data_IF_056699364167
#
_entry.id   IF_056699364167
#
_cell.length_a   1.000
_cell.length_b   1.000
_cell.length_c   1.000
_cell.angle_alpha   90.00
_cell.angle_beta   90.00
_cell.angle_gamma   90.00
#
_symmetry.space_group_name_H-M   'P 1'
#
loop_
_entity.id
_entity.type
_entity.pdbx_description
1 polymer ?
#
# COMPACT_ATOMS: atom_id res chain seq x y z
N UNK A 1 5.85 19.08 -16.59
CA UNK A 1 6.22 18.51 -17.50
C UNK A 1 6.97 17.11 -17.42
N UNK A 2 7.08 16.86 -18.06
CA UNK A 2 7.57 14.97 -18.21
C UNK A 2 7.02 14.07 -17.34
N UNK A 3 5.92 14.48 -16.68
CA UNK A 3 5.15 12.98 -16.31
C UNK A 3 5.84 12.88 -14.31
N UNK A 4 7.04 14.02 -14.08
CA UNK A 4 7.42 14.00 -12.87
C UNK A 4 6.51 14.65 -11.70
N UNK A 5 6.09 13.99 -10.63
CA UNK A 5 5.76 14.63 -9.56
C UNK A 5 6.50 15.43 -8.81
N UNK A 6 5.87 16.81 -8.40
CA UNK A 6 6.44 17.78 -7.77
C UNK A 6 6.15 18.06 -6.57
N UNK A 7 6.96 17.92 -5.46
CA UNK A 7 5.76 17.21 -3.86
C UNK A 7 5.96 18.92 -3.16
N UNK A 8 5.32 19.62 -2.65
CA UNK A 8 6.14 20.84 -1.62
C UNK A 8 5.24 20.08 -0.51
N UNK A 9 5.96 20.37 1.07
CA UNK A 9 4.66 19.84 2.05
C UNK A 9 6.07 21.18 3.05
N UNK A 10 5.19 21.23 4.39
CA UNK A 10 5.08 22.10 5.27
C UNK A 10 6.29 20.87 6.79
N UNK A 11 5.82 19.89 6.34
CA UNK A 11 6.43 19.28 7.09
C UNK A 11 6.39 17.20 6.43
N UNK A 12 7.73 16.60 7.26
CA UNK A 12 7.62 15.11 6.97
C UNK A 12 6.57 14.05 6.85
N UNK A 13 5.29 14.75 7.60
CA UNK A 13 4.41 13.62 7.14
C UNK A 13 3.33 14.08 6.08
N UNK A 14 3.54 15.48 5.80
CA UNK A 14 2.77 15.67 4.66
C UNK A 14 3.73 14.87 3.25
N UNK A 15 4.60 16.11 3.10
CA UNK A 15 5.92 15.59 2.27
C UNK A 15 5.56 13.77 1.69
N UNK A 16 5.48 12.59 2.97
CA UNK A 16 5.37 11.51 2.74
C UNK A 16 3.65 10.59 1.68
N UNK A 17 2.98 11.94 2.24
CA UNK A 17 1.46 11.59 2.17
C UNK A 17 1.37 11.88 0.67
N UNK A 18 2.28 13.32 0.21
CA UNK A 18 1.96 13.81 -1.24
C UNK A 18 3.11 11.82 -2.00
N UNK A 19 4.00 11.73 -1.12
CA UNK A 19 4.50 10.80 -2.39
C UNK A 19 3.81 9.44 -1.90
N UNK A 20 3.52 8.94 -1.27
CA UNK A 20 2.63 8.09 -1.35
C UNK A 20 1.46 8.14 -2.32
N UNK A 21 0.79 8.87 -1.96
CA UNK A 21 -0.06 9.62 -3.03
C UNK A 21 0.13 9.38 -4.39
N UNK A 22 1.19 9.86 -4.69
CA UNK A 22 1.85 9.88 -6.61
C UNK A 22 2.16 8.49 -7.00
N UNK A 23 2.88 7.87 -5.66
CA UNK A 23 3.20 6.20 -6.01
C UNK A 23 2.01 5.20 -6.39
N UNK A 24 0.76 6.24 -5.20
CA UNK A 24 -0.53 4.93 -5.59
C UNK A 24 -1.17 5.60 -6.83
N UNK A 25 -1.25 6.66 -7.49
CA UNK A 25 -1.28 6.97 -8.58
C UNK A 25 -0.78 6.06 -10.41
N UNK A 26 0.60 5.61 -9.89
CA UNK A 26 1.09 5.30 -11.02
C UNK A 26 1.11 3.54 -10.84
N UNK A 27 1.08 2.85 -9.69
CA UNK A 27 1.34 1.73 -9.14
C UNK A 27 1.10 1.17 -8.53
N UNK A 28 -0.49 1.68 -8.34
CA UNK A 28 -1.42 0.59 -7.21
C UNK A 28 -1.56 -0.68 -7.17
N UNK A 29 -1.73 -1.11 -8.39
CA UNK A 29 -1.87 -2.47 -8.66
C UNK A 29 -0.79 -3.46 -8.22
N UNK A 30 0.84 -2.97 -8.32
CA UNK A 30 1.79 -3.49 -8.18
C UNK A 30 2.08 -3.38 -6.36
N UNK A 31 1.59 -2.29 -5.87
CA UNK A 31 1.76 -2.16 -4.24
C UNK A 31 0.61 -2.72 -3.70
N UNK A 32 -0.52 -3.07 -3.94
CA UNK A 32 -1.39 -4.05 -3.90
C UNK A 32 -1.09 -5.32 -3.45
N UNK A 33 -0.87 -6.00 -4.77
CA UNK A 33 -0.11 -7.19 -4.99
C UNK A 33 1.28 -7.61 -3.81
N UNK A 34 2.25 -6.57 -3.74
CA UNK A 34 3.26 -6.87 -3.04
C UNK A 34 2.69 -6.50 -1.33
N UNK A 35 1.73 -5.76 -1.28
CA UNK A 35 1.26 -6.16 0.42
C UNK A 35 0.51 -7.21 0.43
N UNK A 36 -0.30 -8.52 -0.38
CA UNK A 36 -1.01 -9.18 -0.38
C UNK A 36 0.26 -10.51 -0.13
N UNK A 37 1.41 -9.96 -1.06
CA UNK A 37 2.59 -11.16 -1.19
C UNK A 37 3.36 -11.59 0.41
N UNK A 38 3.84 -10.01 1.07
CA UNK A 38 3.93 -10.20 2.31
C UNK A 38 3.09 -10.73 3.27
N UNK A 39 1.88 -10.43 2.87
CA UNK A 39 0.68 -11.01 4.17
C UNK A 39 0.50 -12.54 3.67
N UNK A 40 1.04 -13.22 3.07
CA UNK A 40 0.16 -14.31 2.01
C UNK A 40 -1.07 -14.39 1.86
N UNK A 41 -1.49 -13.78 0.87
CA UNK A 41 -2.92 -13.46 0.35
C UNK A 41 -3.01 -13.73 -1.04
N UNK A 42 -1.91 -13.73 -1.75
CA UNK A 42 -1.85 -14.06 -2.94
C UNK A 42 -2.78 -15.19 -3.87
N UNK A 43 -2.77 -16.11 -3.07
CA UNK A 43 -3.54 -17.17 -3.65
C UNK A 43 -5.28 -17.03 -3.47
N UNK A 44 -5.33 -15.81 -2.95
CA UNK A 44 -6.88 -15.24 -2.73
C UNK A 44 -7.45 -14.72 -3.91
N UNK A 45 -6.56 -14.15 -5.07
CA UNK A 45 -6.77 -13.68 -5.96
C UNK A 45 -5.58 -13.95 -7.43
N UNK A 46 -5.03 -14.44 -6.90
CA UNK A 46 -4.20 -15.33 -8.05
C UNK A 46 -4.29 -16.62 -8.32
N UNK A 47 -5.16 -17.63 -7.32
CA UNK A 47 -5.31 -18.85 -7.02
C UNK A 47 -5.03 -19.67 -6.24
N UNK A 48 -5.03 -21.26 -6.06
CA UNK A 48 -5.36 -21.89 -5.04
C UNK A 48 -3.20 -22.52 -5.23
N UNK A 49 -3.03 -22.39 -6.48
CA UNK A 49 -1.55 -22.88 -7.20
C UNK A 49 -0.17 -21.70 -6.20
N UNK A 50 -0.55 -20.78 -5.71
CA UNK A 50 -0.02 -19.93 -4.85
C UNK A 50 -0.17 -20.45 -3.74
N UNK A 51 -1.32 -21.22 -3.04
CA UNK A 51 -1.02 -21.08 -1.48
C UNK A 51 0.63 -21.62 -0.84
N UNK A 52 1.59 -22.33 -1.10
CA UNK A 52 2.36 -22.64 -0.93
C UNK A 52 3.16 -21.57 -0.40
N UNK A 53 3.28 -20.62 -1.55
CA UNK A 53 3.94 -19.43 -1.25
C UNK A 53 3.08 -18.66 0.09
N UNK A 54 1.98 -18.45 0.27
CA UNK A 54 1.09 -17.23 1.30
C UNK A 54 1.71 -18.45 2.67
N UNK A 55 1.42 -19.47 2.50
CA UNK A 55 1.77 -20.39 4.30
C UNK A 55 3.41 -19.45 4.09
N UNK A 56 4.33 -20.01 3.72
CA UNK A 56 5.40 -19.42 3.79
C UNK A 56 5.64 -18.09 4.26
N UNK A 57 4.78 -17.28 3.66
CA UNK A 57 5.32 -15.87 3.71
C UNK A 57 4.34 -15.62 4.82
N UNK A 58 3.34 -16.40 5.73
CA UNK A 58 2.49 -15.72 6.62
C UNK A 58 3.70 -16.94 8.02
N UNK A 59 4.52 -18.19 7.39
CA UNK A 59 5.09 -18.25 9.08
C UNK A 59 6.01 -17.64 9.22
N UNK A 60 6.63 -16.40 7.92
CA UNK A 60 7.71 -15.36 8.11
C UNK A 60 7.29 -14.16 8.81
N UNK A 61 5.98 -13.68 8.82
CA UNK A 61 5.07 -12.74 8.89
C UNK A 61 4.80 -12.43 10.21
N UNK A 62 5.59 -11.93 11.65
CA UNK A 62 5.43 -11.57 12.84
C UNK A 62 4.67 -10.19 13.15
N UNK A 63 3.75 -9.88 12.81
CA UNK A 63 2.83 -8.32 12.95
C UNK A 63 3.05 -7.75 14.13
N UNK A 64 3.62 -8.72 15.43
CA UNK A 64 3.34 -8.00 16.56
C UNK A 64 5.02 -7.56 16.56
N UNK A 65 5.85 -8.52 16.14
CA UNK A 65 6.97 -8.10 16.21
C UNK A 65 7.63 -6.89 15.09
N UNK A 66 7.04 -6.90 13.93
CA UNK A 66 6.99 -5.68 13.43
C UNK A 66 6.03 -4.12 14.17
N UNK A 67 5.14 -4.02 14.67
CA UNK A 67 4.82 -3.28 15.11
C UNK A 67 5.69 -2.61 16.27
N UNK A 68 6.02 -3.50 17.20
CA UNK A 68 7.11 -3.47 18.25
C UNK A 68 8.38 -2.32 17.66
N UNK A 69 9.02 -3.25 16.40
CA UNK A 69 10.04 -2.59 15.68
C UNK A 69 9.39 -0.62 15.35
N UNK A 70 8.10 -0.65 15.17
CA UNK A 70 7.65 0.43 14.47
C UNK A 70 7.46 1.50 15.80
N UNK A 71 7.39 0.98 16.72
CA UNK A 71 6.81 1.39 18.13
C UNK A 71 8.15 2.28 18.60
N UNK A 72 9.26 1.62 18.63
CA UNK A 72 10.61 1.52 18.79
C UNK A 72 11.16 2.97 17.82
N UNK A 73 10.92 2.84 16.68
CA UNK A 73 11.25 4.40 15.91
C UNK A 73 11.32 5.48 16.78
N UNK A 74 12.11 6.16 16.00
CA UNK A 74 12.17 7.84 16.60
C UNK A 74 10.73 8.79 15.55
N UNK A 75 10.56 9.85 16.13
CA UNK A 75 8.85 9.92 16.00
C UNK A 75 9.11 10.43 14.85
N UNK A 76 9.80 10.94 14.16
CA UNK A 76 9.97 11.63 12.68
C UNK A 76 10.34 10.29 11.87
N UNK A 77 10.51 9.22 11.66
CA UNK A 77 10.31 7.91 10.95
C UNK A 77 9.28 7.38 10.74
N UNK A 78 8.48 7.39 12.02
CA UNK A 78 7.22 7.01 11.87
C UNK A 78 6.13 8.34 11.82
N UNK A 79 6.72 9.11 11.49
CA UNK A 79 5.72 10.21 10.84
C UNK A 79 5.84 9.65 9.09
N UNK A 80 7.11 9.50 8.86
CA UNK A 80 7.39 8.60 7.53
C UNK A 80 6.56 7.83 7.05
N UNK A 81 6.27 6.43 7.94
CA UNK A 81 5.58 5.77 7.62
C UNK A 81 4.21 6.05 7.34
N UNK A 82 3.85 6.74 8.87
CA UNK A 82 2.20 7.39 8.54
C UNK A 82 1.87 8.27 7.59
N UNK A 83 2.97 9.10 7.63
CA UNK A 83 2.59 9.84 5.34
C UNK A 83 2.16 9.15 4.52
N UNK A 84 3.22 7.85 4.44
CA UNK A 84 3.55 7.40 3.39
C UNK A 84 1.83 6.46 2.76
N UNK A 85 1.42 5.70 4.30
CA UNK A 85 0.69 5.34 4.53
C UNK A 85 -1.08 6.03 4.24
N UNK A 86 -1.05 7.20 4.79
CA UNK A 86 -1.70 8.02 4.42
C UNK A 86 -1.97 8.62 2.71
N UNK A 87 -0.96 8.88 2.56
CA UNK A 87 -1.02 8.88 1.13
C UNK A 87 -1.66 7.50 -0.05
N UNK A 88 -0.85 6.75 0.27
CA UNK A 88 -1.55 5.61 -0.29
C UNK A 88 -3.20 5.56 -0.32
N UNK A 89 -3.65 5.46 0.99
CA UNK A 89 -5.30 5.10 0.84
C UNK A 89 -5.71 6.77 -0.06
N UNK A 90 -5.10 7.85 0.20
CA UNK A 90 -6.03 8.64 -0.28
C UNK A 90 -6.17 8.41 -1.74
N UNK A 91 -4.76 8.21 -2.33
CA UNK A 91 -4.98 7.65 -3.72
C UNK A 91 -6.25 5.96 -3.96
N UNK A 92 -6.06 5.28 -3.06
CA UNK A 92 -6.63 4.30 -3.01
C UNK A 92 -8.63 4.74 -3.32
N UNK A 93 -8.59 5.65 -2.37
CA UNK A 93 -10.21 6.37 -2.44
C UNK A 93 -10.57 6.82 -3.58
N UNK A 94 -9.11 7.98 -3.69
CA UNK A 94 -9.55 8.77 -5.40
C UNK A 94 -9.94 7.85 -6.70
N UNK A 95 -9.27 6.62 -6.55
CA UNK A 95 -9.25 5.31 -7.41
C UNK A 95 -10.69 4.85 -7.34
N UNK A 96 -11.27 5.15 -6.17
CA UNK A 96 -12.75 4.13 -6.14
C UNK A 96 -14.11 5.53 -6.43
N UNK A 97 -13.24 6.54 -5.94
CA UNK A 97 -14.21 7.78 -6.33
C UNK A 97 -14.59 7.68 -8.00
N UNK A 98 -13.30 7.68 -8.95
CA UNK A 98 -13.77 7.86 -10.30
C UNK A 98 -12.86 6.44 -10.98
N UNK A 99 -13.48 5.43 -10.79
CA UNK A 99 -12.70 3.95 -11.02
C UNK A 99 -12.79 4.19 -12.69
N UNK A 100 -13.04 4.92 -13.28
CA UNK A 100 -13.04 5.10 -15.31
C UNK A 100 -11.80 5.61 -15.39
N UNK A 101 -11.73 6.52 -14.50
CA UNK A 101 -10.20 7.21 -14.89
C UNK A 101 -8.77 6.93 -14.28
N UNK A 102 -9.26 6.96 -12.82
CA UNK A 102 -7.46 6.62 -11.66
C UNK A 102 -7.64 4.68 -11.47
N UNK A 103 -8.59 3.99 -11.97
CA UNK A 103 -8.62 2.41 -11.11
C UNK A 103 -7.10 2.14 -12.55
N UNK A 104 -6.72 1.54 -11.96
CA UNK A 104 -5.76 0.55 -12.65
C UNK A 104 -6.46 -0.95 -13.41
N UNK A 105 -6.49 -0.72 -14.38
CA UNK A 105 -7.50 -1.69 -15.25
C UNK A 105 -7.04 -3.26 -15.20
N UNK A 106 -5.49 -3.52 -14.49
CA UNK A 106 -5.49 -5.06 -14.03
C UNK A 106 -6.21 -5.37 -12.55
N UNK A 107 -6.85 -4.55 -12.09
CA UNK A 107 -8.17 -4.79 -11.08
C UNK A 107 -8.97 -5.51 -11.36
N UNK A 108 -9.77 -4.81 -12.51
CA UNK A 108 -11.03 -5.65 -13.45
C UNK A 108 -10.45 -6.97 -13.89
N UNK A 109 -9.41 -7.01 -14.55
CA UNK A 109 -8.76 -8.02 -14.74
C UNK A 109 -8.59 -9.16 -14.48
N UNK A 110 -8.19 -9.11 -12.97
CA UNK A 110 -8.02 -10.23 -11.89
C UNK A 110 -9.49 -10.47 -10.99
N UNK A 111 -10.20 -9.55 -11.38
CA UNK A 111 -11.98 -9.48 -10.62
C UNK A 111 -11.31 -9.22 -8.82
N UNK A 112 -10.90 -8.32 -8.70
CA UNK A 112 -10.53 -7.84 -7.72
C UNK A 112 -10.27 -6.40 -7.07
N UNK A 113 -10.59 -6.02 -5.80
CA UNK A 113 -10.33 -4.07 -5.48
C UNK A 113 -8.84 -4.14 -4.59
N UNK A 114 -8.31 -3.15 -5.04
CA UNK A 114 -7.66 -2.44 -3.82
C UNK A 114 -8.19 -2.80 -2.59
N UNK A 115 -7.68 -2.98 -1.24
CA UNK A 115 -8.32 -2.96 0.27
C UNK A 115 -7.61 -1.49 0.94
N UNK A 116 -8.63 -0.68 1.12
CA UNK A 116 -8.29 0.24 1.66
C UNK A 116 -8.80 0.50 3.19
N UNK A 117 -8.25 1.16 4.07
CA UNK A 117 -8.20 1.24 4.91
C UNK A 117 -7.22 0.69 5.99
N UNK A 118 -7.61 0.01 6.76
CA UNK A 118 -6.42 -0.61 8.25
C UNK A 118 -4.76 -1.22 7.60
N UNK A 119 -5.24 -1.90 6.08
CA UNK A 119 -4.39 -3.11 5.57
C UNK A 119 -3.29 -2.03 5.27
N UNK A 120 -3.14 -0.77 5.20
CA UNK A 120 -2.09 0.32 5.26
C UNK A 120 -1.70 1.39 6.09
N UNK A 121 -2.14 0.61 7.20
CA UNK A 121 -2.01 1.81 8.42
C UNK A 121 -0.74 0.49 9.29
N UNK A 122 -0.14 1.07 10.26
CA UNK A 122 0.94 0.06 10.82
C UNK A 122 0.51 0.12 12.30
N UNK A 123 -1.11 -0.49 12.28
CA UNK A 123 -1.48 -1.31 13.48
C UNK A 123 -1.70 -2.09 13.57
#
# INVERSE_FOLDING_TARGET
>A
TWGVPHIYAEDTFGLFAGYGYAVAQDRLFQMEMARRAVRGEVAAVLGIEHLPFDVTSRAAFDQADIQRQIDALPAEQRDILRGYAAGINAGIRAAEADPDALMPKQFGDFGFAPSPGPSWTWR
#
